data_IF_758411035366
#
_entry.id   IF_758411035366
#
_cell.length_a   1.000
_cell.length_b   1.000
_cell.length_c   1.000
_cell.angle_alpha   90.00
_cell.angle_beta   90.00
_cell.angle_gamma   90.00
#
_symmetry.space_group_name_H-M   'P 1'
#
loop_
_entity.id
_entity.type
_entity.pdbx_description
1 polymer ?
#
# COMPACT_ATOMS: atom_id res chain seq x y z
N UNK A 1 -4.72 -12.83 0.00
CA UNK A 1 -4.95 -11.61 -0.04
C UNK A 1 -6.35 -10.35 0.04
N UNK A 2 -6.06 -9.74 0.83
CA UNK A 2 -7.86 -9.26 1.48
C UNK A 2 -7.47 -7.74 0.05
N UNK A 3 -8.34 -7.36 -0.50
CA UNK A 3 -8.17 -5.74 -1.19
C UNK A 3 -9.15 -4.92 -0.19
N UNK A 4 -8.39 -4.01 0.36
CA UNK A 4 -9.44 -2.55 0.81
C UNK A 4 -9.79 -1.36 -0.32
N UNK A 5 -10.04 -1.68 -1.52
CA UNK A 5 -10.08 -0.65 -2.24
C UNK A 5 -11.47 0.16 -2.03
N UNK A 6 -11.52 1.27 -2.53
CA UNK A 6 -12.75 1.58 -2.22
C UNK A 6 -12.96 2.84 -1.79
N UNK A 7 -11.87 3.86 -1.50
CA UNK A 7 -11.33 5.18 -0.71
C UNK A 7 -12.43 6.15 -0.37
N UNK A 8 -13.61 6.14 -1.26
CA UNK A 8 -15.28 6.54 -1.61
C UNK A 8 -15.74 5.74 -0.34
N UNK A 9 -15.51 4.63 -0.02
CA UNK A 9 -16.83 4.06 0.49
C UNK A 9 -16.26 4.01 2.03
N UNK A 10 -14.70 4.38 2.33
CA UNK A 10 -13.50 4.33 3.46
C UNK A 10 -14.07 5.61 4.14
N UNK A 11 -14.47 6.95 2.89
CA UNK A 11 -14.84 8.42 3.52
C UNK A 11 -15.75 8.52 3.90
N UNK A 12 -16.77 7.61 3.84
CA UNK A 12 -18.02 8.31 3.52
C UNK A 12 -18.52 8.03 4.82
N UNK A 13 -19.24 8.67 6.06
CA UNK A 13 -20.12 8.55 7.13
C UNK A 13 -20.47 7.67 7.47
N UNK A 14 -19.99 7.13 8.88
CA UNK A 14 -20.54 5.48 9.29
C UNK A 14 -19.22 4.21 8.32
N UNK A 15 -18.54 4.89 7.80
CA UNK A 15 -17.95 3.64 7.21
C UNK A 15 -16.99 2.79 7.72
N UNK A 16 -15.83 3.07 9.00
CA UNK A 16 -15.09 2.17 9.55
C UNK A 16 -16.11 1.30 10.69
N UNK A 17 -17.17 1.49 10.83
CA UNK A 17 -17.98 1.05 11.75
C UNK A 17 -18.35 -0.34 11.06
N UNK A 18 -19.21 0.02 10.17
CA UNK A 18 -19.70 -1.22 9.14
C UNK A 18 -18.59 -1.79 8.40
N UNK A 19 -17.83 -1.58 8.33
CA UNK A 19 -16.34 -2.95 7.49
C UNK A 19 -15.61 -3.45 8.73
N UNK A 20 -15.45 -3.08 10.18
CA UNK A 20 -15.15 -4.30 11.32
C UNK A 20 -15.42 -5.20 11.13
N UNK A 21 -16.78 -5.29 11.04
CA UNK A 21 -17.52 -6.83 11.70
C UNK A 21 -17.37 -7.12 9.83
N UNK A 22 -17.58 -6.84 9.32
CA UNK A 22 -16.81 -8.07 7.45
C UNK A 22 -15.30 -8.38 7.67
N UNK A 23 -14.27 -7.35 7.73
CA UNK A 23 -13.23 -7.86 7.76
C UNK A 23 -12.89 -8.69 8.93
N UNK A 24 -12.95 -8.74 10.29
CA UNK A 24 -12.64 -9.88 11.47
C UNK A 24 -13.50 -11.18 11.08
N UNK A 25 -14.49 -11.55 10.32
CA UNK A 25 -15.66 -12.50 9.47
C UNK A 25 -14.64 -13.50 8.99
N UNK A 26 -14.27 -12.48 7.56
CA UNK A 26 -13.63 -12.96 6.90
C UNK A 26 -12.35 -13.76 6.78
N UNK A 27 -11.31 -12.82 7.67
CA UNK A 27 -10.06 -13.54 8.24
C UNK A 27 -10.43 -14.46 9.15
N UNK A 28 -11.30 -14.56 9.92
CA UNK A 28 -11.24 -15.89 10.96
C UNK A 28 -11.87 -17.01 10.19
N UNK A 29 -12.38 -17.25 8.96
CA UNK A 29 -12.72 -18.18 7.85
C UNK A 29 -11.49 -19.01 6.96
N UNK A 30 -10.48 -17.86 7.00
CA UNK A 30 -8.89 -18.38 6.60
C UNK A 30 -8.30 -19.47 7.11
N UNK A 31 -8.11 -20.44 6.81
CA UNK A 31 -7.14 -21.27 7.40
C UNK A 31 -6.14 -20.68 8.29
N UNK A 32 -5.64 -21.36 9.31
CA UNK A 32 -4.46 -20.63 10.23
C UNK A 32 -3.41 -20.82 9.28
N UNK A 33 -2.51 -21.96 8.64
CA UNK A 33 -1.72 -21.83 7.62
C UNK A 33 -2.04 -21.10 6.34
N UNK A 34 -2.83 -20.69 6.39
CA UNK A 34 -2.82 -19.75 4.72
C UNK A 34 -2.42 -18.22 5.51
N UNK A 35 -1.27 -17.59 4.45
CA UNK A 35 -1.18 -16.17 4.85
C UNK A 35 -2.14 -15.42 4.83
N UNK A 36 -2.13 -13.93 5.63
CA UNK A 36 -3.75 -13.20 5.22
C UNK A 36 -2.54 -11.74 4.95
N UNK A 37 -2.76 -11.30 3.79
CA UNK A 37 -2.57 -9.69 3.77
C UNK A 37 -3.37 -9.03 3.20
N UNK A 38 -3.40 -7.55 3.52
CA UNK A 38 -4.23 -6.81 3.17
C UNK A 38 -3.31 -5.78 1.83
N UNK A 39 -4.34 -6.34 0.65
CA UNK A 39 -3.94 -4.43 -0.10
C UNK A 39 -4.54 -3.19 -0.19
N UNK A 40 -3.71 -2.31 0.48
CA UNK A 40 -4.80 -0.79 0.78
C UNK A 40 -4.32 0.17 -0.13
N UNK A 41 -5.29 0.62 -1.39
CA UNK A 41 -4.91 1.38 -1.96
C UNK A 41 -5.95 2.64 -2.06
N UNK A 42 -5.76 3.84 -3.29
CA UNK A 42 -6.87 4.78 -3.80
C UNK A 42 -7.67 4.74 -4.40
N UNK A 43 -7.71 3.20 -5.07
CA UNK A 43 -8.99 3.13 -5.70
C UNK A 43 -8.32 2.99 -7.41
N UNK A 44 -8.92 2.82 -8.61
CA UNK A 44 -8.30 2.61 -9.70
C UNK A 44 -9.30 2.32 -10.43
N UNK A 45 -10.80 2.40 -10.41
CA UNK A 45 -11.86 2.28 -11.20
C UNK A 45 -12.52 3.35 -11.26
N UNK A 46 -13.57 3.56 -11.86
CA UNK A 46 -13.73 3.90 -13.18
C UNK A 46 -12.04 5.03 -13.88
N UNK A 47 -11.81 5.81 -12.87
CA UNK A 47 -10.62 6.12 -13.45
C UNK A 47 -9.29 6.28 -12.61
N UNK A 48 -8.39 6.50 -12.72
CA UNK A 48 -6.93 6.14 -12.17
C UNK A 48 -6.26 7.28 -11.93
N UNK A 49 -5.67 7.38 -10.57
CA UNK A 49 -6.05 6.97 -9.55
C UNK A 49 -7.75 7.90 -9.16
N UNK A 50 -8.55 6.80 -8.60
CA UNK A 50 -9.90 7.35 -8.25
C UNK A 50 -9.94 8.40 -7.21
N UNK A 51 -8.82 8.05 -6.50
CA UNK A 51 -8.40 9.36 -5.58
C UNK A 51 -6.77 9.85 -5.50
N UNK A 52 -7.45 11.24 -5.59
CA UNK A 52 -5.67 12.23 -5.45
C UNK A 52 -5.34 12.23 -3.72
N UNK A 53 -4.12 11.54 -3.70
CA UNK A 53 -3.61 11.35 -2.65
C UNK A 53 -3.21 12.42 -1.87
N UNK A 54 -2.99 13.24 -1.15
CA UNK A 54 -2.29 14.37 -0.09
C UNK A 54 -1.44 13.64 0.08
N UNK A 55 -1.63 12.75 1.20
CA UNK A 55 -0.65 11.66 1.82
C UNK A 55 -1.35 10.36 1.92
N UNK A 56 -0.38 10.04 3.00
CA UNK A 56 -0.49 8.36 3.33
C UNK A 56 -1.31 7.98 4.62
N UNK A 57 -1.91 8.92 4.96
CA UNK A 57 -2.81 9.23 6.28
C UNK A 57 -4.19 8.25 6.05
N UNK A 58 -4.83 8.46 4.95
CA UNK A 58 -5.65 7.61 4.73
C UNK A 58 -5.56 6.13 4.85
N UNK A 59 -4.33 5.46 4.04
CA UNK A 59 -3.85 4.21 3.88
C UNK A 59 -3.21 3.65 5.43
N UNK A 60 -2.43 4.62 5.98
CA UNK A 60 -2.29 4.18 7.36
C UNK A 60 -3.59 3.96 8.62
N UNK A 61 -4.12 4.90 8.41
CA UNK A 61 -5.56 4.25 9.26
C UNK A 61 -6.43 3.58 8.68
N UNK A 62 -6.24 2.89 7.61
CA UNK A 62 -6.62 1.61 6.90
C UNK A 62 -6.12 0.38 7.50
N UNK A 63 -5.07 0.84 7.39
CA UNK A 63 -4.44 -0.53 7.55
C UNK A 63 -4.37 -0.57 9.57
N UNK A 64 -4.17 0.24 10.09
CA UNK A 64 -4.62 -0.15 11.46
C UNK A 64 -5.71 -0.48 11.78
N UNK A 65 -6.35 0.18 11.34
CA UNK A 65 -8.02 -0.61 11.21
C UNK A 65 -7.79 -1.87 11.07
N UNK A 66 -7.39 -2.44 9.66
CA UNK A 66 -7.35 -3.63 9.35
C UNK A 66 -6.69 -4.62 9.97
N UNK A 67 -5.87 -4.06 10.45
CA UNK A 67 -4.87 -5.10 11.61
C UNK A 67 -5.75 -5.62 12.96
N UNK A 68 -6.08 -4.34 13.65
CA UNK A 68 -6.92 -4.03 14.75
C UNK A 68 -8.45 -5.01 14.48
N UNK A 69 -8.89 -4.85 13.83
CA UNK A 69 -10.29 -5.36 13.46
C UNK A 69 -9.90 -7.25 12.56
N UNK A 70 -8.65 -7.89 12.12
CA UNK A 70 -8.70 -8.93 11.39
C UNK A 70 -8.98 -9.98 12.26
N UNK A 71 -8.80 -10.27 13.80
CA UNK A 71 -9.23 -11.39 14.75
C UNK A 71 -8.33 -12.51 14.19
N UNK A 72 -7.77 -12.50 13.41
CA UNK A 72 -6.05 -13.01 13.74
C UNK A 72 -4.88 -12.66 12.94
N UNK A 73 -3.70 -12.91 13.22
CA UNK A 73 -2.41 -11.99 12.92
C UNK A 73 -2.48 -11.99 11.05
N UNK A 74 -1.84 -10.96 10.99
CA UNK A 74 -2.06 -10.01 9.64
C UNK A 74 -0.38 -9.95 9.43
N UNK A 75 -0.01 -10.93 8.36
CA UNK A 75 1.24 -11.61 7.55
C UNK A 75 1.73 -10.46 7.14
N UNK A 76 1.07 -9.50 6.39
CA UNK A 76 2.39 -8.66 5.57
C UNK A 76 0.92 -7.54 5.28
N UNK A 77 0.82 -5.86 4.85
CA UNK A 77 0.45 -4.78 4.40
C UNK A 77 0.93 -4.29 3.50
N UNK A 78 0.25 -4.12 2.24
CA UNK A 78 0.54 -3.28 0.90
C UNK A 78 -0.32 -2.21 0.84
N UNK A 79 0.62 -0.86 1.13
CA UNK A 79 0.50 0.42 1.05
C UNK A 79 0.90 0.62 -0.27
N UNK A 80 -0.13 1.14 -1.16
CA UNK A 80 -0.18 1.63 -2.38
C UNK A 80 0.27 2.84 -2.94
N UNK A 81 1.18 3.46 -3.24
CA UNK A 81 1.41 4.89 -3.33
C UNK A 81 0.92 5.01 -4.84
N UNK A 82 0.60 6.39 -4.72
CA UNK A 82 0.04 7.03 -6.44
C UNK A 82 0.91 6.74 -7.64
N UNK A 83 0.79 6.63 -8.58
CA UNK A 83 1.81 6.72 -9.98
C UNK A 83 2.86 7.59 -10.17
N UNK A 84 2.17 9.25 -9.69
CA UNK A 84 3.10 10.19 -10.04
C UNK A 84 3.25 10.69 -8.58
N UNK A 85 3.57 10.18 -7.80
CA UNK A 85 4.46 10.50 -6.35
C UNK A 85 5.80 11.06 -6.59
N UNK A 86 5.59 12.53 -5.99
CA UNK A 86 7.14 12.73 -6.47
C UNK A 86 8.22 12.53 -5.03
N UNK A 87 9.10 12.32 -5.03
CA UNK A 87 10.13 11.79 -4.74
C UNK A 87 10.65 12.79 -3.03
N UNK A 88 10.60 14.00 -2.98
CA UNK A 88 10.83 15.21 -2.18
C UNK A 88 9.88 15.49 -1.63
N UNK A 89 8.49 15.02 -1.47
CA UNK A 89 7.38 14.98 -0.53
C UNK A 89 7.53 14.50 0.89
N UNK A 90 8.62 14.92 1.93
CA UNK A 90 8.03 14.42 3.19
C UNK A 90 6.75 14.50 3.45
N UNK A 91 5.92 15.34 3.54
CA UNK A 91 4.95 15.49 3.77
C UNK A 91 3.77 14.01 3.58
N UNK A 92 4.28 13.84 2.38
CA UNK A 92 3.33 12.61 2.24
C UNK A 92 3.61 11.31 3.16
N UNK A 93 4.82 11.30 3.28
CA UNK A 93 5.64 10.02 3.89
C UNK A 93 5.65 10.36 5.28
N UNK A 94 4.67 11.29 5.94
CA UNK A 94 5.01 11.74 7.18
C UNK A 94 3.80 10.77 8.27
N UNK A 95 2.50 10.70 7.89
CA UNK A 95 1.72 9.59 8.33
C UNK A 95 2.05 8.12 8.61
N UNK A 96 3.30 7.79 7.56
CA UNK A 96 3.77 6.75 8.30
C UNK A 96 4.36 6.55 9.48
N UNK A 97 4.88 7.13 10.52
CA UNK A 97 5.24 7.26 11.52
C UNK A 97 3.88 7.14 12.73
N UNK A 98 2.64 7.18 12.07
CA UNK A 98 1.58 6.20 12.59
C UNK A 98 0.86 5.18 12.56
N UNK A 99 2.02 4.29 11.88
CA UNK A 99 1.13 2.80 11.71
C UNK A 99 1.44 2.03 12.17
N UNK A 100 0.57 1.04 12.62
CA UNK A 100 0.42 -0.30 13.85
C UNK A 100 0.42 -1.40 12.67
N UNK A 101 1.60 -1.80 12.48
CA UNK A 101 1.07 -3.34 11.34
C UNK A 101 1.11 -4.16 12.23
N UNK A 102 1.70 -4.12 13.86
CA UNK A 102 1.75 -5.44 14.59
C UNK A 102 3.10 -6.29 14.47
N UNK A 103 2.63 -7.21 14.19
CA UNK A 103 3.75 -8.50 13.26
C UNK A 103 3.77 -8.38 11.99
N UNK A 104 2.94 -7.74 11.01
CA UNK A 104 2.84 -7.51 9.85
C UNK A 104 4.04 -6.94 8.96
N UNK A 105 4.31 -8.17 7.72
CA UNK A 105 5.42 -7.33 7.08
C UNK A 105 4.76 -6.07 6.06
N UNK A 106 5.63 -4.72 6.22
CA UNK A 106 5.33 -3.89 5.55
C UNK A 106 5.70 -3.48 3.88
N UNK A 107 4.50 -3.87 2.90
CA UNK A 107 5.57 -3.36 1.33
C UNK A 107 4.64 -2.20 1.25
N UNK A 108 5.78 -0.91 0.66
CA UNK A 108 5.55 0.57 0.38
C UNK A 108 5.40 0.00 -1.34
N UNK A 109 4.19 0.37 -1.86
CA UNK A 109 3.91 1.07 -3.82
C UNK A 109 4.84 1.92 -3.65
N UNK A 110 6.05 1.87 -3.66
CA UNK A 110 6.77 3.09 -4.13
C UNK A 110 7.84 3.21 -5.55
N UNK A 111 7.62 1.77 -6.23
CA UNK A 111 8.29 1.22 -7.68
C UNK A 111 7.14 1.95 -8.61
N UNK A 112 7.40 2.93 -8.88
CA UNK A 112 7.04 4.04 -10.15
C UNK A 112 7.05 4.01 -11.15
N UNK A 113 6.15 4.30 -12.43
CA UNK A 113 7.36 4.08 -13.69
C UNK A 113 7.91 5.34 -14.02
N UNK A 114 7.70 6.52 -13.35
CA UNK A 114 7.72 8.26 -13.76
C UNK A 114 9.34 8.23 -13.78
N UNK A 115 10.04 7.67 -12.94
CA UNK A 115 11.65 8.36 -12.45
C UNK A 115 12.90 7.19 -12.35
N UNK A 116 12.51 5.82 -12.33
CA UNK A 116 13.18 4.53 -12.46
C UNK A 116 13.99 4.47 -11.02
N UNK A 117 15.16 3.76 -10.99
CA UNK A 117 15.77 3.41 -9.63
C UNK A 117 16.01 4.52 -8.93
N UNK A 118 16.48 5.89 -9.53
CA UNK A 118 16.78 6.94 -8.66
C UNK A 118 15.50 7.75 -7.82
N UNK A 119 14.66 7.70 -8.75
CA UNK A 119 13.27 8.12 -7.81
C UNK A 119 13.16 7.18 -6.84
N UNK A 120 13.05 5.72 -6.82
CA UNK A 120 12.73 4.44 -6.05
C UNK A 120 14.06 4.82 -4.76
N UNK A 121 14.81 5.08 -4.98
CA UNK A 121 16.03 5.42 -3.64
C UNK A 121 15.69 7.25 -2.88
N UNK A 122 15.09 8.34 -3.51
CA UNK A 122 15.04 9.36 -3.05
C UNK A 122 13.31 8.75 -1.94
N UNK A 123 12.60 7.95 -2.81
CA UNK A 123 11.53 7.50 -1.97
C UNK A 123 11.85 6.87 -0.57
N UNK A 124 12.23 5.84 -1.09
CA UNK A 124 12.70 4.59 -0.19
C UNK A 124 13.31 5.57 1.47
N UNK A 125 14.65 6.52 1.06
CA UNK A 125 15.32 7.09 1.70
C UNK A 125 14.43 9.01 2.81
N UNK A 126 13.22 8.89 2.26
CA UNK A 126 12.11 9.87 2.91
C UNK A 126 11.00 9.00 3.71
N UNK A 127 10.59 7.71 2.79
CA UNK A 127 9.91 7.20 3.78
C UNK A 127 10.22 6.86 4.69
N UNK A 128 11.91 6.11 5.12
CA UNK A 128 12.43 5.25 5.95
C UNK A 128 13.02 6.47 7.31
N UNK A 129 12.74 7.78 6.96
CA UNK A 129 12.57 8.70 8.20
C UNK A 129 11.65 8.46 9.22
N UNK A 130 10.27 8.14 8.59
CA UNK A 130 8.69 7.72 9.28
C UNK A 130 9.18 6.19 9.54
N UNK A 131 9.37 5.47 8.93
CA UNK A 131 9.04 4.10 8.72
C UNK A 131 10.40 3.42 8.46
N UNK A 132 11.26 2.55 9.30
CA UNK A 132 12.44 2.22 9.41
C UNK A 132 12.63 1.21 8.37
N UNK A 133 11.72 0.14 8.32
CA UNK A 133 11.61 -1.44 7.87
C UNK A 133 10.64 -1.53 7.16
N UNK A 134 10.68 -1.49 5.79
CA UNK A 134 9.56 -1.90 4.85
C UNK A 134 10.16 -2.57 3.51
N UNK A 135 9.62 -3.49 2.80
CA UNK A 135 10.02 -3.56 1.71
C UNK A 135 9.25 -2.75 0.55
N UNK A 136 9.81 -3.25 -0.59
CA UNK A 136 9.36 -2.08 -1.93
C UNK A 136 8.71 -3.08 -2.61
N UNK A 137 7.27 -2.22 -3.44
CA UNK A 137 6.08 -2.94 -4.21
C UNK A 137 5.76 -1.78 -5.44
N UNK A 138 5.06 -2.20 -6.53
CA UNK A 138 4.48 -1.70 -7.43
C UNK A 138 3.25 -1.03 -6.71
N UNK A 139 3.26 0.32 -7.45
CA UNK A 139 1.62 1.24 -7.20
C UNK A 139 0.25 0.19 -7.28
N UNK A 140 -0.40 0.35 -6.89
CA UNK A 140 -1.75 -0.35 -7.70
C UNK A 140 -2.07 0.12 -9.00
N UNK A 141 -3.15 -0.55 -9.63
CA UNK A 141 -3.53 -0.29 -10.68
C UNK A 141 -2.73 -0.42 -11.75
N UNK A 142 -1.17 -0.97 -12.12
CA UNK A 142 -0.33 -1.61 -12.61
C UNK A 142 -0.99 -2.18 -14.60
N UNK A 143 -1.60 -3.28 -14.02
CA UNK A 143 -2.58 -4.00 -14.70
C UNK A 143 -3.61 -3.28 -15.64
N UNK A 144 -3.87 -2.23 -15.38
CA UNK A 144 -5.06 -1.52 -15.95
C UNK A 144 -4.37 -0.20 -17.04
N UNK A 145 -2.66 0.07 -16.76
CA UNK A 145 -2.43 0.97 -17.56
C UNK A 145 -2.27 0.93 -19.10
N UNK A 146 -2.47 1.58 -19.82
CA UNK A 146 -2.26 1.73 -21.49
C UNK A 146 -1.07 1.46 -21.52
N UNK A 147 -0.46 0.77 -22.72
CA UNK A 147 0.38 0.37 -23.17
C UNK A 147 1.40 -0.14 -22.26
N UNK A 148 1.26 -0.61 -21.52
CA UNK A 148 2.16 -1.63 -20.49
C UNK A 148 2.87 -2.76 -21.08
N UNK A 149 4.23 -2.73 -20.93
CA UNK A 149 5.09 -4.30 -21.06
C UNK A 149 5.01 -4.50 -19.77
N UNK A 150 4.29 -5.74 -20.05
CA UNK A 150 4.59 -6.57 -18.53
C UNK A 150 5.65 -7.19 -18.64
N UNK A 151 6.82 -7.29 -19.68
CA UNK A 151 8.32 -7.60 -19.29
C UNK A 151 8.74 -6.53 -18.67
N UNK A 152 8.86 -5.36 -19.27
CA UNK A 152 9.81 -4.06 -19.13
C UNK A 152 9.49 -3.90 -17.27
N UNK A 153 7.88 -4.17 -17.08
CA UNK A 153 7.80 -3.98 -15.53
C UNK A 153 8.17 -5.15 -14.63
N UNK A 154 8.42 -5.87 -15.27
CA UNK A 154 9.42 -7.05 -14.39
C UNK A 154 10.42 -6.89 -14.45
N UNK A 155 11.37 -6.56 -15.26
CA UNK A 155 12.61 -5.40 -15.18
C UNK A 155 12.36 -4.44 -14.04
N UNK A 156 11.63 -3.51 -14.07
CA UNK A 156 11.87 -2.91 -13.63
C UNK A 156 12.09 -3.16 -11.73
N UNK A 157 10.55 -3.50 -11.98
CA UNK A 157 10.78 -4.17 -10.55
C UNK A 157 11.74 -4.90 -9.69
N UNK A 158 12.37 -5.87 -10.82
CA UNK A 158 13.97 -6.85 -10.19
C UNK A 158 15.02 -5.76 -9.58
N UNK A 159 14.73 -5.04 -10.73
CA UNK A 159 15.90 -3.68 -10.86
C UNK A 159 15.91 -2.53 -9.01
N UNK A 160 14.33 -2.34 -9.17
CA UNK A 160 13.83 -2.19 -7.95
C UNK A 160 14.46 -2.95 -7.15
N UNK A 161 14.51 -4.17 -6.64
CA UNK A 161 14.34 -5.06 -5.19
C UNK A 161 15.57 -5.39 -5.20
N UNK A 162 16.52 -5.00 -6.20
CA UNK A 162 18.11 -5.41 -6.30
C UNK A 162 18.72 -4.15 -5.21
N UNK A 163 18.09 -3.00 -5.67
CA UNK A 163 18.45 -1.34 -5.32
C UNK A 163 18.23 -1.23 -3.61
N UNK A 164 17.21 -2.09 -3.31
CA UNK A 164 16.42 -1.80 -1.73
C UNK A 164 17.57 -2.91 -0.96
N UNK A 165 18.26 -3.25 -1.24
CA UNK A 165 18.97 -4.43 -0.60
C UNK A 165 20.60 -3.68 -0.33
N UNK A 166 21.17 -2.79 -0.86
CA UNK A 166 22.09 -1.98 -0.76
C UNK A 166 21.76 -0.61 0.05
#
# INVERSE_FOLDING_TARGET
MLDLEGVLAWTAPGAWERFAGPVGRLTRLIPPEVLVGYHLCYGTFPEWPMYEARDMALLVRMANYAVANSGRPVDWLHLAGPRYLRSEDDGFFRPLGGLDAGDARVYLGIVLPVDGVAGLRRRQATASAFLPDFGVARYCGFGRQPGRDGNQTMRDHRQAALASRG
#
